data_IF_869524385125
#
_entry.id   IF_869524385125
#
_cell.length_a   1.000
_cell.length_b   1.000
_cell.length_c   1.000
_cell.angle_alpha   90.00
_cell.angle_beta   90.00
_cell.angle_gamma   90.00
#
_symmetry.space_group_name_H-M   'P 1'
#
loop_
_entity.id
_entity.type
_entity.pdbx_description
1 polymer ?
#
# COMPACT_ATOMS: atom_id res chain seq x y z
N UNK A 1 -50.32 -11.11 -59.63
CA UNK A 1 -49.91 -10.24 -59.37
C UNK A 1 -50.06 -9.55 -58.16
N UNK A 2 -51.17 -9.94 -57.22
CA UNK A 2 -51.54 -9.69 -55.41
C UNK A 2 -50.96 -10.04 -54.80
N UNK A 3 -49.74 -11.46 -54.89
CA UNK A 3 -49.06 -11.87 -53.51
C UNK A 3 -48.16 -10.96 -53.69
N UNK A 4 -47.27 -10.58 -54.86
CA UNK A 4 -46.06 -9.67 -54.64
C UNK A 4 -46.22 -8.98 -53.79
N UNK A 5 -47.24 -8.45 -54.21
CA UNK A 5 -47.57 -6.77 -53.78
C UNK A 5 -47.65 -6.84 -52.22
N UNK A 6 -48.25 -8.13 -51.73
CA UNK A 6 -48.57 -8.16 -50.26
C UNK A 6 -47.62 -8.72 -49.24
N UNK A 7 -46.07 -9.11 -50.29
CA UNK A 7 -45.07 -9.56 -49.29
C UNK A 7 -43.93 -7.96 -49.04
N UNK A 8 -43.75 -7.49 -50.50
CA UNK A 8 -43.13 -5.77 -50.45
C UNK A 8 -44.09 -5.11 -49.33
N UNK A 9 -45.36 -5.31 -49.10
CA UNK A 9 -45.47 -4.47 -48.17
C UNK A 9 -45.73 -4.78 -46.62
N UNK A 10 -45.09 -5.95 -46.33
CA UNK A 10 -45.23 -7.08 -44.99
C UNK A 10 -43.56 -6.41 -44.73
N UNK A 11 -42.41 -6.82 -45.77
CA UNK A 11 -41.29 -6.50 -45.88
C UNK A 11 -40.88 -4.67 -45.39
N UNK A 12 -41.78 -3.74 -45.78
CA UNK A 12 -41.31 -2.35 -45.98
C UNK A 12 -42.23 -2.24 -44.11
N UNK A 13 -42.66 -2.53 -43.73
CA UNK A 13 -43.52 -2.36 -42.37
C UNK A 13 -42.91 -2.85 -41.38
N UNK A 14 -41.88 -4.25 -41.79
CA UNK A 14 -40.70 -4.51 -41.04
C UNK A 14 -39.74 -4.06 -40.93
N UNK A 15 -39.74 -3.56 -41.84
CA UNK A 15 -38.00 -2.37 -41.79
C UNK A 15 -38.54 -0.92 -41.10
N UNK A 16 -39.74 -0.79 -41.78
CA UNK A 16 -39.88 0.85 -41.00
C UNK A 16 -40.31 0.29 -39.20
N UNK A 17 -40.76 -0.79 -38.92
CA UNK A 17 -40.86 -1.09 -37.40
C UNK A 17 -39.28 -1.38 -36.66
N UNK A 18 -38.49 -1.98 -37.02
CA UNK A 18 -37.18 -2.44 -36.86
C UNK A 18 -36.33 -0.73 -36.62
N UNK A 19 -36.71 0.33 -37.63
CA UNK A 19 -36.12 1.67 -37.63
C UNK A 19 -36.55 2.20 -36.77
N UNK A 20 -38.03 2.17 -36.44
CA UNK A 20 -38.41 3.34 -35.21
C UNK A 20 -38.18 2.50 -34.21
N UNK A 21 -37.95 0.98 -33.63
CA UNK A 21 -37.47 0.42 -32.39
C UNK A 21 -36.16 0.70 -32.10
N UNK A 22 -35.00 1.02 -33.24
CA UNK A 22 -33.65 1.77 -33.11
C UNK A 22 -33.48 2.98 -32.50
N UNK A 23 -34.13 3.89 -33.26
CA UNK A 23 -34.32 5.27 -32.92
C UNK A 23 -35.38 5.26 -31.51
N UNK A 24 -35.87 4.66 -31.17
CA UNK A 24 -36.22 4.65 -29.63
C UNK A 24 -35.03 4.18 -28.89
N UNK A 25 -34.14 3.05 -29.21
CA UNK A 25 -33.34 2.70 -28.07
C UNK A 25 -32.42 3.92 -28.18
N UNK A 26 -32.01 3.70 -29.43
CA UNK A 26 -31.29 5.68 -29.16
C UNK A 26 -31.58 6.92 -28.38
N UNK A 27 -32.69 6.41 -28.44
CA UNK A 27 -33.01 8.45 -27.59
C UNK A 27 -33.07 7.95 -26.28
N UNK A 28 -32.79 6.64 -25.55
CA UNK A 28 -32.75 7.28 -24.26
C UNK A 28 -31.22 7.32 -24.23
N UNK A 29 -30.43 7.68 -24.25
CA UNK A 29 -29.05 7.93 -23.98
C UNK A 29 -29.17 9.35 -23.98
N UNK A 30 -29.50 9.75 -22.75
CA UNK A 30 -29.39 11.33 -22.33
C UNK A 30 -28.49 11.37 -21.21
N UNK A 31 -26.98 12.72 -21.45
CA UNK A 31 -26.05 12.92 -20.56
C UNK A 31 -26.36 13.95 -19.28
N UNK A 32 -27.69 14.34 -19.30
CA UNK A 32 -28.37 15.24 -18.40
C UNK A 32 -27.82 15.68 -16.96
N UNK A 33 -26.99 14.62 -16.12
CA UNK A 33 -26.56 14.52 -14.85
C UNK A 33 -25.57 13.57 -14.89
N UNK A 34 -24.89 13.28 -16.13
CA UNK A 34 -23.50 12.77 -15.89
C UNK A 34 -22.24 13.45 -15.81
N UNK A 35 -22.79 14.45 -16.07
CA UNK A 35 -21.54 15.70 -16.20
C UNK A 35 -22.24 16.64 -15.33
N UNK A 36 -22.25 17.17 -14.29
CA UNK A 36 -23.15 18.25 -13.62
C UNK A 36 -21.89 19.42 -13.46
N UNK A 37 -22.31 20.45 -13.07
CA UNK A 37 -21.59 22.07 -13.38
C UNK A 37 -20.64 21.91 -11.77
N UNK A 38 -20.67 20.25 -11.07
CA UNK A 38 -20.10 21.17 -9.66
C UNK A 38 -18.92 20.09 -10.25
N UNK A 39 -17.57 21.21 -9.31
CA UNK A 39 -16.38 20.71 -9.41
C UNK A 39 -16.18 19.23 -8.66
N UNK A 40 -15.88 17.73 -9.37
CA UNK A 40 -15.29 17.38 -8.64
C UNK A 40 -13.89 17.15 -8.07
N UNK A 41 -13.55 16.34 -6.51
CA UNK A 41 -11.94 16.17 -6.56
C UNK A 41 -11.21 15.82 -7.73
N UNK A 42 -10.06 16.36 -8.07
CA UNK A 42 -8.92 16.08 -9.30
C UNK A 42 -9.72 15.99 -10.56
N UNK A 43 -10.85 16.96 -10.79
CA UNK A 43 -11.08 17.48 -11.72
C UNK A 43 -10.65 18.47 -12.69
N UNK A 44 -10.32 18.07 -14.20
CA UNK A 44 -9.68 19.42 -14.68
C UNK A 44 -10.77 20.68 -14.93
N UNK A 45 -10.74 21.69 -14.62
CA UNK A 45 -11.39 22.70 -14.57
C UNK A 45 -10.19 23.81 -15.98
N UNK A 46 -11.21 24.76 -15.96
CA UNK A 46 -10.50 25.80 -17.15
C UNK A 46 -10.33 27.26 -17.12
N UNK A 47 -10.20 27.22 -15.79
CA UNK A 47 -10.29 28.79 -14.68
C UNK A 47 -9.19 28.91 -14.47
N UNK A 48 -7.94 28.03 -14.15
CA UNK A 48 -6.63 28.15 -13.65
C UNK A 48 -5.84 27.93 -15.07
N UNK A 49 -4.63 28.38 -15.10
CA UNK A 49 -3.78 28.07 -16.11
C UNK A 49 -3.36 26.85 -15.85
N UNK A 50 -3.05 26.15 -14.84
CA UNK A 50 -2.61 24.89 -14.68
C UNK A 50 -3.87 23.83 -15.42
N UNK A 51 -5.16 23.96 -15.18
CA UNK A 51 -6.27 23.32 -15.41
C UNK A 51 -6.66 22.14 -13.99
N UNK A 52 -6.03 22.54 -12.92
CA UNK A 52 -6.11 21.82 -11.89
C UNK A 52 -7.62 22.23 -11.11
N UNK A 53 -8.21 21.92 -10.76
CA UNK A 53 -9.13 22.40 -9.89
C UNK A 53 -8.86 22.39 -8.44
N UNK A 54 -8.10 21.81 -7.93
CA UNK A 54 -7.43 21.12 -6.62
C UNK A 54 -6.23 22.25 -6.34
N UNK A 55 -6.27 23.25 -5.95
CA UNK A 55 -5.49 24.14 -5.77
C UNK A 55 -4.60 23.94 -4.50
N UNK A 56 -3.24 24.36 -4.40
CA UNK A 56 -2.04 23.78 -3.17
C UNK A 56 -2.74 24.84 -1.94
N UNK A 57 -2.75 24.43 -0.95
CA UNK A 57 -3.16 25.10 0.16
C UNK A 57 -1.85 26.87 0.02
N UNK A 58 -2.49 27.76 0.74
CA UNK A 58 -1.65 28.77 1.09
C UNK A 58 -0.57 28.20 2.09
N UNK A 59 0.54 28.71 2.19
CA UNK A 59 2.01 27.92 3.17
C UNK A 59 1.51 28.52 4.21
N UNK A 60 1.75 27.82 5.02
CA UNK A 60 1.16 28.67 6.57
C UNK A 60 0.40 27.73 7.09
N UNK A 61 -0.54 27.56 6.32
CA UNK A 61 -2.12 27.68 6.42
C UNK A 61 -2.25 26.57 7.27
N UNK A 62 -3.18 26.03 8.63
CA UNK A 62 -3.26 25.41 9.79
C UNK A 62 -4.43 25.12 9.36
N UNK A 63 -5.13 23.55 9.46
CA UNK A 63 -6.43 23.07 9.62
C UNK A 63 -6.64 22.95 10.22
N UNK A 64 -8.22 23.78 10.84
CA UNK A 64 -9.34 23.42 12.01
C UNK A 64 -8.97 21.93 12.71
N UNK A 65 -8.85 21.70 14.09
CA UNK A 65 -8.73 20.55 14.67
C UNK A 65 -6.92 19.65 14.88
N UNK A 66 -6.44 20.16 13.78
CA UNK A 66 -4.47 20.02 14.19
C UNK A 66 -3.99 20.86 14.77
N UNK A 67 -4.92 22.23 15.36
CA UNK A 67 -3.48 23.37 15.67
C UNK A 67 -3.13 22.90 17.08
N UNK A 68 -3.80 22.12 17.77
CA UNK A 68 -3.74 21.88 19.50
C UNK A 68 -2.60 20.34 19.58
N UNK A 69 -1.56 20.36 19.39
CA UNK A 69 -0.83 19.37 19.99
C UNK A 69 -0.13 19.40 21.28
N UNK A 70 -0.61 18.75 22.07
CA UNK A 70 -0.38 18.14 23.36
C UNK A 70 1.11 17.50 22.68
N UNK A 71 2.11 17.81 23.94
CA UNK A 71 3.56 17.06 23.62
C UNK A 71 2.84 15.42 22.82
N UNK A 72 1.97 14.58 23.42
CA UNK A 72 1.84 13.27 22.74
C UNK A 72 1.23 13.52 21.24
N UNK A 73 0.57 14.36 20.73
CA UNK A 73 0.61 14.79 19.46
C UNK A 73 1.58 15.28 18.70
N UNK A 74 2.46 15.87 19.50
CA UNK A 74 3.89 16.41 18.83
C UNK A 74 4.27 15.48 18.74
N UNK A 75 4.77 14.57 19.52
CA UNK A 75 5.28 12.98 19.29
C UNK A 75 4.69 12.31 18.26
N UNK A 76 3.40 12.00 17.99
CA UNK A 76 2.73 11.60 17.03
C UNK A 76 2.91 11.93 15.80
N UNK A 77 2.91 13.85 15.64
CA UNK A 77 2.85 14.19 14.63
C UNK A 77 4.30 14.57 13.56
N UNK A 78 5.70 14.56 14.57
CA UNK A 78 6.78 14.97 13.86
C UNK A 78 7.68 13.94 14.28
N UNK A 79 7.87 13.22 15.41
CA UNK A 79 8.40 12.25 15.47
C UNK A 79 9.56 12.63 16.48
N UNK A 80 9.25 13.70 17.44
CA UNK A 80 10.48 14.41 17.85
C UNK A 80 10.03 14.72 19.13
N UNK A 81 10.95 14.21 20.32
CA UNK A 81 10.63 15.06 21.59
C UNK A 81 11.83 16.44 21.99
N UNK A 82 10.85 17.42 22.09
CA UNK A 82 12.56 18.39 22.14
C UNK A 82 12.97 18.84 21.10
N UNK A 83 12.08 18.97 19.61
CA UNK A 83 12.99 19.22 18.38
C UNK A 83 14.15 17.72 18.20
N UNK A 84 14.39 16.63 19.32
CA UNK A 84 15.34 15.62 18.70
C UNK A 84 14.44 14.41 18.46
N UNK A 85 15.07 13.70 17.40
CA UNK A 85 14.24 12.56 17.12
C UNK A 85 13.97 11.57 18.36
N UNK A 86 13.00 10.96 18.43
CA UNK A 86 12.40 10.27 19.42
C UNK A 86 12.92 9.04 20.06
N UNK A 87 13.33 8.56 21.07
CA UNK A 87 13.86 6.89 21.14
C UNK A 87 12.51 6.00 21.11
N UNK A 88 11.55 6.95 21.39
CA UNK A 88 10.36 6.23 22.05
C UNK A 88 9.12 6.19 20.99
N UNK A 89 7.52 5.29 21.09
CA UNK A 89 7.18 5.27 20.10
C UNK A 89 6.08 5.80 21.26
N UNK A 90 4.63 6.71 20.15
CA UNK A 90 3.60 7.48 20.99
C UNK A 90 2.43 6.28 21.17
N UNK A 91 2.82 5.09 21.25
CA UNK A 91 1.50 4.36 21.25
C UNK A 91 2.49 2.30 21.91
N UNK A 92 1.74 1.95 22.53
CA UNK A 92 2.18 0.48 22.75
C UNK A 92 2.05 0.04 21.23
N UNK A 93 3.08 -1.09 20.85
CA UNK A 93 3.39 -1.65 19.38
C UNK A 93 2.65 -3.32 20.21
N UNK A 94 1.39 -3.00 19.52
CA UNK A 94 0.77 -4.71 19.71
C UNK A 94 0.66 -5.33 18.79
N UNK A 95 0.16 -6.50 18.29
CA UNK A 95 0.43 -7.40 17.30
C UNK A 95 -0.76 -6.67 15.55
N UNK A 96 -1.76 -5.90 16.41
CA UNK A 96 -2.32 -4.94 15.29
C UNK A 96 -1.84 -4.08 14.33
N UNK A 97 -1.03 -3.31 15.20
CA UNK A 97 0.19 -2.85 15.19
C UNK A 97 0.78 -3.13 14.15
N UNK A 98 1.80 -4.10 14.20
CA UNK A 98 2.71 -4.86 13.45
C UNK A 98 1.84 -5.70 11.85
N UNK A 99 0.98 -5.60 11.93
CA UNK A 99 -0.17 -6.33 10.97
C UNK A 99 -0.33 -5.38 10.38
N UNK A 100 -0.81 -3.79 10.70
CA UNK A 100 -0.80 -3.11 9.75
C UNK A 100 0.88 -1.96 9.54
N UNK A 101 1.35 -1.97 10.57
CA UNK A 101 2.84 -1.51 9.80
C UNK A 101 3.30 -2.17 8.48
N UNK A 102 3.33 -3.71 8.47
CA UNK A 102 3.52 -4.72 7.37
C UNK A 102 2.73 -4.02 6.15
N UNK A 103 1.22 -4.62 6.53
CA UNK A 103 0.59 -4.12 5.54
C UNK A 103 0.97 -2.76 4.66
N UNK A 104 1.58 -1.66 5.34
CA UNK A 104 1.78 -0.16 4.87
C UNK A 104 3.07 0.53 4.15
N UNK A 105 4.06 -0.58 4.62
CA UNK A 105 5.23 -1.16 4.39
C UNK A 105 5.60 -1.93 3.43
N UNK A 106 5.07 -3.05 2.96
CA UNK A 106 4.68 -3.79 1.71
C UNK A 106 4.12 -2.73 0.39
N UNK A 107 3.07 -1.80 0.72
CA UNK A 107 2.55 -0.93 0.13
C UNK A 107 3.94 -0.03 -0.44
N UNK A 108 4.21 1.02 0.39
CA UNK A 108 4.90 1.74 -0.07
C UNK A 108 6.69 1.76 0.34
N UNK A 109 6.77 0.87 0.67
CA UNK A 109 8.47 0.93 1.10
C UNK A 109 8.80 -0.14 0.56
N UNK A 110 8.54 -1.33 0.20
CA UNK A 110 9.06 -2.55 0.01
C UNK A 110 9.34 -2.73 -1.49
N UNK A 111 8.51 -1.44 -2.41
CA UNK A 111 9.16 -1.37 -4.08
C UNK A 111 10.73 -1.23 -4.01
N UNK A 112 11.24 -0.48 -3.09
CA UNK A 112 12.68 0.47 -2.61
C UNK A 112 13.61 -0.45 -1.75
N UNK A 113 13.11 -0.50 -0.86
CA UNK A 113 13.26 -1.40 0.45
C UNK A 113 13.70 -2.98 0.33
N UNK A 114 13.29 -3.48 -0.41
CA UNK A 114 12.69 -4.98 -0.29
C UNK A 114 11.87 -5.32 0.49
N UNK A 115 11.20 -6.26 0.67
CA UNK A 115 10.40 -6.59 1.53
C UNK A 115 11.22 -7.40 3.16
N UNK A 116 12.34 -7.61 2.76
CA UNK A 116 13.33 -7.93 4.18
C UNK A 116 14.15 -7.12 4.81
N UNK A 117 13.89 -5.87 4.02
CA UNK A 117 14.43 -4.60 4.51
C UNK A 117 16.04 -4.32 3.82
N UNK A 118 16.39 -4.93 3.38
CA UNK A 118 18.03 -5.51 2.73
C UNK A 118 18.84 -3.67 1.88
N UNK A 119 17.42 -2.83 1.08
CA UNK A 119 17.36 -2.31 0.01
C UNK A 119 17.28 -2.07 -0.94
N UNK A 120 17.60 -3.35 -1.35
CA UNK A 120 17.24 -4.22 -2.55
C UNK A 120 16.04 -4.46 -3.51
N UNK A 121 15.06 -4.11 -3.38
CA UNK A 121 13.82 -3.73 -3.60
C UNK A 121 13.63 -3.75 -5.16
N UNK A 122 12.61 -4.36 -5.89
CA UNK A 122 12.71 -4.13 -7.21
C UNK A 122 13.17 -3.39 -8.43
N UNK A 123 12.82 -2.09 -7.57
CA UNK A 123 12.94 -0.46 -7.97
C UNK A 123 14.58 -0.28 -8.33
N UNK A 124 15.35 -0.53 -7.17
CA UNK A 124 16.80 -0.95 -7.37
C UNK A 124 17.39 -1.70 -8.19
N UNK A 125 17.06 -2.96 -8.41
CA UNK A 125 17.22 -3.89 -9.38
C UNK A 125 17.37 -3.27 -11.00
N UNK A 126 16.48 -1.70 -11.10
CA UNK A 126 16.13 -1.61 -12.16
C UNK A 126 17.06 -0.01 -12.53
N UNK A 127 18.16 0.03 -11.50
CA UNK A 127 19.30 0.90 -11.70
C UNK A 127 18.77 2.41 -11.03
N UNK A 128 17.70 2.33 -10.07
CA UNK A 128 17.66 3.48 -8.94
C UNK A 128 19.23 2.89 -8.20
N UNK A 129 19.46 4.24 -7.60
CA UNK A 129 20.29 3.88 -6.49
C UNK A 129 19.79 3.48 -5.37
N UNK A 130 21.00 2.58 -4.73
CA UNK A 130 20.79 1.37 -3.76
C UNK A 130 19.90 1.94 -2.42
N UNK A 131 18.60 2.07 -2.24
CA UNK A 131 18.29 1.86 -0.93
C UNK A 131 18.54 1.81 0.56
N UNK A 132 18.73 2.26 1.41
CA UNK A 132 19.31 2.14 3.06
C UNK A 132 18.58 0.82 3.04
N UNK A 133 19.87 -0.32 3.46
CA UNK A 133 19.78 -1.49 4.09
C UNK A 133 19.35 -0.88 5.42
N UNK A 134 18.03 -1.54 6.51
CA UNK A 134 17.73 -1.26 7.79
C UNK A 134 19.05 -2.25 8.70
N UNK A 135 19.38 -3.26 8.27
CA UNK A 135 20.22 -4.16 8.85
C UNK A 135 21.63 -3.62 9.02
N UNK A 136 22.06 -2.08 8.83
CA UNK A 136 23.37 -1.62 8.88
C UNK A 136 23.05 -0.84 10.57
N UNK A 137 23.60 -1.53 10.87
CA UNK A 137 24.50 -0.94 12.59
C UNK A 137 23.88 0.30 12.82
N UNK A 138 24.36 1.37 11.55
CA UNK A 138 24.24 2.51 12.24
C UNK A 138 22.95 3.10 12.17
N UNK A 139 21.54 2.39 11.42
CA UNK A 139 20.49 2.05 11.32
C UNK A 139 19.74 1.40 12.27
N UNK A 140 20.38 0.06 12.78
CA UNK A 140 19.83 -0.20 13.62
C UNK A 140 19.79 0.63 15.13
N UNK A 141 21.19 1.23 15.55
CA UNK A 141 21.00 2.22 16.60
C UNK A 141 20.57 3.50 16.70
N UNK A 142 20.06 3.94 15.08
CA UNK A 142 19.55 4.90 14.78
C UNK A 142 17.80 5.03 16.00
N UNK A 143 17.53 6.48 16.55
CA UNK A 143 15.67 6.18 17.10
C UNK A 143 15.03 6.36 16.43
N UNK A 144 14.04 5.59 16.86
CA UNK A 144 12.72 5.47 16.21
C UNK A 144 11.96 6.68 15.18
N UNK A 145 12.00 7.59 15.66
CA UNK A 145 12.16 9.02 15.17
C UNK A 145 12.88 9.84 13.82
N UNK A 146 13.81 9.11 13.82
CA UNK A 146 14.71 9.02 12.74
C UNK A 146 13.92 8.87 11.68
N UNK A 147 13.37 7.14 11.67
CA UNK A 147 12.74 6.81 10.60
C UNK A 147 11.62 7.58 10.72
N UNK A 148 10.80 7.96 11.30
CA UNK A 148 9.54 8.85 11.38
C UNK A 148 9.66 10.34 10.27
N UNK A 149 10.42 10.93 10.57
CA UNK A 149 11.27 11.51 10.11
C UNK A 149 11.64 11.86 8.38
N UNK A 150 12.25 10.50 8.24
CA UNK A 150 12.78 9.83 7.12
C UNK A 150 11.29 10.06 5.97
N UNK A 151 10.55 9.13 6.47
CA UNK A 151 9.15 8.92 6.15
C UNK A 151 8.74 10.33 5.33
N UNK A 152 8.41 11.21 6.48
CA UNK A 152 7.74 12.49 6.55
C UNK A 152 8.50 13.56 5.92
N UNK A 153 9.92 13.94 5.57
CA UNK A 153 10.20 14.66 4.99
C UNK A 153 11.59 14.16 4.06
N UNK A 154 11.40 13.04 3.64
CA UNK A 154 12.54 12.70 3.02
C UNK A 154 13.72 12.23 3.28
N UNK A 155 14.76 11.79 2.37
CA UNK A 155 15.97 11.59 2.94
C UNK A 155 16.88 11.50 1.37
N UNK A 156 17.83 11.89 1.25
CA UNK A 156 18.83 11.93 -0.15
C UNK A 156 18.18 11.79 -1.63
N UNK A 157 17.81 10.23 -1.98
CA UNK A 157 16.59 10.14 -3.19
C UNK A 157 15.44 9.69 -3.10
N UNK A 158 15.30 9.67 -1.84
CA UNK A 158 14.01 9.11 -1.59
C UNK A 158 13.04 10.57 -0.92
N UNK A 159 11.52 11.02 -1.82
CA UNK A 159 10.76 11.55 -1.67
C UNK A 159 9.93 11.06 -0.37
N UNK A 160 9.40 12.30 0.01
CA UNK A 160 8.76 12.64 1.18
C UNK A 160 7.36 11.83 0.72
N UNK A 161 6.51 11.41 2.18
CA UNK A 161 5.46 10.16 1.97
C UNK A 161 4.85 11.18 2.80
N UNK A 162 4.82 12.27 3.37
CA UNK A 162 3.46 13.01 4.48
C UNK A 162 1.74 12.76 3.41
N UNK A 163 1.95 13.11 2.39
CA UNK A 163 0.58 13.28 1.76
C UNK A 163 0.02 12.18 1.90
N UNK A 164 0.43 10.90 1.75
CA UNK A 164 0.73 9.14 1.18
C UNK A 164 -0.24 8.58 2.70
N UNK A 165 0.76 9.19 3.32
CA UNK A 165 0.97 8.49 5.30
C UNK A 165 0.36 8.64 6.26
N UNK A 166 -0.46 8.65 6.62
CA UNK A 166 -0.90 9.17 8.30
C UNK A 166 0.14 9.22 9.17
N UNK A 167 0.60 10.21 10.11
CA UNK A 167 1.02 10.29 11.24
C UNK A 167 1.10 8.56 12.19
N UNK A 168 0.13 7.84 12.36
CA UNK A 168 0.01 6.86 12.99
C UNK A 168 0.26 5.67 11.88
N UNK A 169 0.19 5.67 10.61
CA UNK A 169 0.55 4.67 9.55
C UNK A 169 2.09 4.78 9.27
N UNK A 170 2.70 5.92 9.64
CA UNK A 170 4.12 6.19 9.91
C UNK A 170 4.88 5.42 10.68
N UNK A 171 4.10 5.71 12.12
CA UNK A 171 5.02 4.46 13.29
C UNK A 171 4.76 3.81 13.19
N UNK A 172 3.29 3.14 12.92
CA UNK A 172 3.25 1.17 12.35
C UNK A 172 4.16 0.87 11.44
N UNK A 173 4.69 1.25 10.45
CA UNK A 173 5.48 1.41 10.01
C UNK A 173 6.89 1.72 9.91
N UNK A 174 7.47 2.19 11.39
CA UNK A 174 9.17 2.68 11.89
C UNK A 174 9.17 1.13 13.12
N UNK A 175 7.66 0.66 13.28
CA UNK A 175 7.42 -0.31 14.51
C UNK A 175 7.79 -1.82 13.74
N UNK A 176 6.99 -2.09 12.18
CA UNK A 176 7.42 -3.16 11.55
C UNK A 176 9.02 -3.04 10.63
N UNK A 177 9.63 -1.89 10.78
CA UNK A 177 11.29 -1.81 10.83
C UNK A 177 11.96 -2.33 11.58
N UNK A 178 11.61 -1.87 12.80
CA UNK A 178 11.67 -3.05 14.22
C UNK A 178 11.95 -4.38 14.19
N UNK A 179 10.89 -4.35 13.85
CA UNK A 179 11.01 -6.34 13.71
C UNK A 179 11.38 -6.49 12.55
N UNK A 180 11.58 -6.14 11.40
CA UNK A 180 12.32 -6.72 10.40
C UNK A 180 13.70 -6.74 10.66
N UNK A 181 14.52 -5.48 11.51
CA UNK A 181 15.73 -5.53 12.20
C UNK A 181 16.05 -6.42 13.01
N UNK A 182 15.10 -7.08 14.14
CA UNK A 182 15.22 -8.48 14.96
C UNK A 182 15.07 -9.59 13.93
N UNK A 183 14.52 -9.71 13.20
CA UNK A 183 14.47 -10.98 12.31
C UNK A 183 15.71 -11.55 12.14
N UNK A 184 16.68 -10.09 11.44
CA UNK A 184 17.58 -10.86 11.24
C UNK A 184 18.95 -11.04 12.73
N UNK A 185 18.53 -10.61 13.15
CA UNK A 185 19.61 -10.21 14.22
C UNK A 185 19.38 -10.82 15.74
N UNK A 186 18.36 -11.32 15.41
CA UNK A 186 17.75 -11.89 17.07
C UNK A 186 18.42 -13.15 17.45
N UNK A 187 18.93 -12.87 18.57
CA UNK A 187 20.01 -13.98 19.40
C UNK A 187 18.78 -14.43 21.00
N UNK A 188 19.53 -15.95 21.22
CA UNK A 188 18.75 -16.73 22.11
C UNK A 188 18.50 -15.62 23.25
N UNK A 189 19.45 -14.66 23.74
CA UNK A 189 18.99 -13.72 24.96
C UNK A 189 17.77 -12.96 24.72
N UNK A 190 17.07 -12.85 23.21
CA UNK A 190 15.79 -11.87 23.00
C UNK A 190 14.80 -12.67 23.37
N UNK A 191 15.06 -13.87 23.78
CA UNK A 191 13.57 -14.80 23.76
C UNK A 191 13.30 -14.93 24.77
N UNK A 192 11.71 -15.02 25.68
CA UNK A 192 11.62 -14.71 26.98
C UNK A 192 11.99 -15.78 27.67
N UNK A 193 11.97 -16.60 28.78
CA UNK A 193 12.90 -17.47 29.32
C UNK A 193 11.60 -18.42 29.36
N UNK A 194 10.20 -18.45 29.24
CA UNK A 194 9.14 -19.07 29.16
C UNK A 194 9.13 -19.52 27.60
N UNK A 195 9.78 -18.83 26.67
CA UNK A 195 9.76 -19.33 25.42
C UNK A 195 10.82 -20.12 25.24
N UNK A 196 12.02 -19.73 25.71
CA UNK A 196 13.14 -20.15 25.29
C UNK A 196 13.20 -21.92 25.99
N UNK A 197 12.66 -21.89 27.43
CA UNK A 197 12.68 -23.27 27.52
C UNK A 197 11.79 -24.32 26.19
N UNK A 198 10.93 -23.49 25.61
CA UNK A 198 9.95 -24.89 24.61
C UNK A 198 10.53 -24.72 23.21
N UNK A 199 11.87 -23.44 23.39
CA UNK A 199 12.31 -23.54 21.59
C UNK A 199 13.78 -24.76 21.94
N UNK A 200 14.15 -25.07 23.27
CA UNK A 200 15.54 -25.56 23.60
C UNK A 200 15.02 -27.21 24.06
N UNK A 201 13.89 -27.52 24.35
CA UNK A 201 13.20 -29.03 23.97
C UNK A 201 13.01 -29.46 22.28
N UNK A 202 14.24 -30.82 22.65
CA UNK A 202 14.18 -31.10 21.45
C UNK A 202 13.02 -31.70 20.75
N UNK A 203 12.77 -31.28 19.44
CA UNK A 203 11.75 -31.33 18.88
C UNK A 203 11.33 -32.81 18.44
N UNK A 204 10.06 -33.47 18.69
CA UNK A 204 10.02 -34.88 18.11
C UNK A 204 10.58 -34.45 16.13
N UNK A 205 11.73 -35.67 16.03
CA UNK A 205 12.13 -35.58 14.52
C UNK A 205 10.44 -35.32 13.52
N UNK A 206 11.09 -34.68 12.83
CA UNK A 206 9.84 -34.73 11.69
C UNK A 206 10.22 -35.75 10.88
N UNK A 207 9.41 -37.27 11.21
CA UNK A 207 9.80 -37.98 10.20
C UNK A 207 10.61 -38.04 9.35
N UNK A 208 11.52 -38.81 9.12
CA UNK A 208 12.26 -39.49 9.08
C UNK A 208 11.45 -41.15 8.43
N UNK A 209 10.82 -41.11 7.84
CA UNK A 209 10.05 -42.64 7.61
C UNK A 209 8.81 -42.68 6.45
N UNK A 210 9.69 -42.47 4.80
CA UNK A 210 9.03 -43.02 3.93
C UNK A 210 9.95 -43.71 2.78
N UNK A 211 10.60 -43.98 3.18
CA UNK A 211 11.19 -45.58 2.43
C UNK A 211 10.67 -46.49 2.31
N UNK A 212 9.30 -46.70 1.12
CA UNK A 212 8.80 -47.93 0.25
C UNK A 212 8.99 -47.91 -0.68
N UNK A 213 10.12 -48.53 -1.39
CA UNK A 213 10.08 -48.87 -2.53
C UNK A 213 9.48 -49.86 -2.81
N UNK A 214 8.43 -50.28 -3.82
CA UNK A 214 8.13 -51.46 -3.97
C UNK A 214 8.35 -51.35 -5.64
N UNK A 215 9.64 -51.63 -5.94
CA UNK A 215 10.06 -52.23 -7.63
C UNK A 215 9.60 -53.53 -7.84
N UNK A 216 8.89 -54.28 -8.09
CA UNK A 216 8.14 -55.58 -8.84
C UNK A 216 7.40 -55.48 -9.89
N UNK A 217 8.07 -55.34 -11.57
CA UNK A 217 8.48 -56.70 -11.66
C UNK A 217 7.64 -56.86 -13.43
N UNK A 218 8.51 -56.62 -14.14
CA UNK A 218 8.08 -56.34 -15.93
C UNK A 218 6.81 -56.80 -16.54
N UNK A 219 6.97 -56.44 -17.71
CA UNK A 219 6.63 -57.35 -19.09
C UNK A 219 6.62 -55.84 -20.00
N UNK A 220 7.46 -56.17 -21.47
CA UNK A 220 7.07 -56.53 -22.52
C UNK A 220 5.80 -56.49 -23.26
N UNK A 221 5.87 -55.39 -23.75
CA UNK A 221 5.38 -55.13 -25.24
C UNK A 221 5.81 -53.97 -25.82
#
# INVERSE_FOLDING_TARGET
>A
MRLRRAATRFRRIGSAVMAVASIALVSGCHQGMWNNSRIKPLERGTFFASGATAQPSVAGTIPFGEANASDYDILLTTGKINGVDSPVFPFEITKDVLKRGQERYNIYCAPCHSQTGDGRGMIVQREMKLAGNYHQDRLRQAPPGYFFDVITNGFGVMYSYASRITPKDRWAIVAYIRALQLSQNASLADVPKDELEKLLKPQPEAGANDSHGTAQGGHQQ
#
